data_IF_719849022993
#
_entry.id   IF_719849022993
#
_cell.length_a   1.000
_cell.length_b   1.000
_cell.length_c   1.000
_cell.angle_alpha   90.00
_cell.angle_beta   90.00
_cell.angle_gamma   90.00
#
_symmetry.space_group_name_H-M   'P 1'
#
loop_
_entity.id
_entity.type
_entity.pdbx_description
1 polymer ?
#
# COMPACT_ATOMS: atom_id res chain seq x y z
N UNK A 1 -7.20 18.54 4.47
CA UNK A 1 -7.62 17.32 4.70
C UNK A 1 -7.47 15.87 3.75
N UNK A 2 -6.77 15.18 3.75
CA UNK A 2 -6.19 14.53 2.84
C UNK A 2 -6.98 13.36 3.67
N UNK A 3 -7.98 12.84 1.84
CA UNK A 3 -8.96 12.04 2.34
C UNK A 3 -8.16 10.50 1.60
N UNK A 4 -9.10 9.50 1.91
CA UNK A 4 -8.93 7.73 1.92
C UNK A 4 -8.26 7.52 0.26
N UNK A 5 -8.93 8.28 -0.54
CA UNK A 5 -8.74 8.21 -1.98
C UNK A 5 -7.30 8.89 -2.38
N UNK A 6 -6.34 9.58 -1.87
CA UNK A 6 -5.84 10.70 -1.98
C UNK A 6 -4.86 9.43 -1.44
N UNK A 7 -4.89 8.97 -0.18
CA UNK A 7 -3.47 7.99 0.53
C UNK A 7 -3.88 7.02 -0.78
N UNK A 8 -4.65 6.74 -1.12
CA UNK A 8 -4.62 5.12 -1.79
C UNK A 8 -4.10 5.65 -2.87
N UNK A 9 -4.12 6.69 -3.77
CA UNK A 9 -3.97 6.39 -4.99
C UNK A 9 -1.82 6.57 -4.98
N UNK A 10 -1.88 7.51 -3.97
CA UNK A 10 -0.18 7.61 -3.54
C UNK A 10 0.27 6.52 -2.90
N UNK A 11 -0.05 5.32 -2.22
CA UNK A 11 0.06 3.87 -2.12
C UNK A 11 0.56 3.22 -3.41
N UNK A 12 -0.68 3.70 -4.03
CA UNK A 12 -0.62 2.78 -5.39
C UNK A 12 0.59 3.66 -6.39
N UNK A 13 0.72 4.69 -6.25
CA UNK A 13 1.84 5.15 -6.90
C UNK A 13 2.89 4.52 -6.65
N UNK A 14 3.27 4.78 -5.25
CA UNK A 14 4.92 4.31 -4.97
C UNK A 14 4.73 2.72 -5.31
N UNK A 15 3.74 1.41 -5.44
CA UNK A 15 4.07 0.30 -5.09
C UNK A 15 4.28 0.35 -6.83
N UNK A 16 3.81 0.89 -7.42
CA UNK A 16 4.06 0.99 -9.14
C UNK A 16 5.26 1.52 -9.53
N UNK A 17 5.60 2.82 -8.94
CA UNK A 17 7.18 2.65 -9.05
C UNK A 17 8.03 1.88 -8.97
N UNK A 18 7.85 1.57 -7.35
CA UNK A 18 8.72 0.27 -6.94
C UNK A 18 9.10 -1.03 -7.57
N UNK A 19 7.49 -1.77 -7.80
CA UNK A 19 7.19 -2.70 -8.75
C UNK A 19 7.40 -2.54 -10.48
N UNK A 20 7.86 -1.04 -10.98
CA UNK A 20 7.88 -0.96 -12.12
C UNK A 20 6.41 -1.51 -12.76
N UNK A 21 5.48 -1.45 -12.21
CA UNK A 21 3.94 -1.79 -13.10
C UNK A 21 2.84 -0.56 -13.15
N UNK A 22 2.55 -0.85 -14.14
CA UNK A 22 1.70 0.29 -14.77
C UNK A 22 0.27 0.70 -13.51
N UNK A 23 0.42 1.92 -12.78
CA UNK A 23 -0.95 2.32 -11.86
C UNK A 23 -2.19 2.21 -12.08
N UNK A 24 -2.45 2.41 -14.10
CA UNK A 24 -3.80 2.20 -14.60
C UNK A 24 -4.12 0.94 -14.38
N UNK A 25 -3.06 -0.28 -14.24
CA UNK A 25 -3.47 -1.23 -14.30
C UNK A 25 -3.54 -2.12 -12.87
N UNK A 26 -3.76 -1.41 -11.62
CA UNK A 26 -3.80 -1.79 -9.86
C UNK A 26 -5.34 -0.80 -9.61
N UNK A 27 -6.35 -1.30 -9.06
CA UNK A 27 -7.20 -1.16 -9.05
C UNK A 27 -7.06 -0.63 -7.25
N UNK A 28 -7.50 0.39 -6.55
CA UNK A 28 -7.85 -0.11 -5.01
C UNK A 28 -8.31 -0.88 -4.18
N UNK A 29 -9.04 -1.68 -5.05
CA UNK A 29 -9.56 -3.26 -4.43
C UNK A 29 -9.00 -4.09 -4.85
N UNK A 30 -7.82 -4.10 -5.65
CA UNK A 30 -7.42 -5.16 -6.13
C UNK A 30 -6.06 -5.91 -5.03
N UNK A 31 -5.93 -6.95 -5.39
CA UNK A 31 -4.70 -7.54 -4.71
C UNK A 31 -3.53 -7.48 -4.68
N UNK A 32 -2.57 -6.90 -4.21
CA UNK A 32 -1.39 -6.31 -4.27
C UNK A 32 -0.48 -7.14 -4.58
N UNK A 33 -0.52 -8.24 -4.03
CA UNK A 33 0.63 -9.65 -4.15
C UNK A 33 -0.06 -10.28 -5.52
N UNK A 34 -1.16 -10.47 -6.62
CA UNK A 34 -1.69 -10.87 -7.16
C UNK A 34 -1.38 -10.55 -8.60
N UNK A 35 -1.66 -8.93 -8.03
CA UNK A 35 -1.32 -7.86 -9.40
C UNK A 35 -0.22 -6.99 -9.35
N UNK A 36 1.10 -7.20 -8.76
CA UNK A 36 1.98 -6.87 -8.27
C UNK A 36 2.87 -8.30 -8.29
N UNK A 37 2.45 -9.09 -8.25
CA UNK A 37 3.49 -10.59 -8.18
C UNK A 37 4.47 -10.82 -7.26
N UNK A 38 4.12 -10.00 -6.18
CA UNK A 38 5.08 -9.88 -4.98
C UNK A 38 4.94 -11.27 -4.07
N UNK A 39 5.82 -11.59 -3.10
CA UNK A 39 6.18 -12.01 -2.20
C UNK A 39 5.96 -11.34 -0.75
N UNK A 40 5.62 -11.78 0.71
CA UNK A 40 5.13 -11.59 1.55
C UNK A 40 6.68 -10.51 2.01
N UNK A 41 7.88 -11.13 1.54
CA UNK A 41 9.10 -10.08 2.17
C UNK A 41 9.24 -8.64 1.11
N UNK A 42 8.60 -8.84 0.14
CA UNK A 42 8.34 -7.39 -1.07
C UNK A 42 7.56 -6.95 -0.37
N UNK A 43 6.33 -7.33 0.07
CA UNK A 43 5.21 -6.42 0.48
C UNK A 43 5.56 -5.97 1.80
N UNK A 44 6.64 -6.43 2.28
CA UNK A 44 7.05 -6.11 3.85
C UNK A 44 7.90 -4.67 3.41
N UNK A 45 8.94 -4.88 2.07
CA UNK A 45 9.65 -3.93 1.83
C UNK A 45 9.22 -2.29 1.35
N UNK A 46 7.70 -2.58 0.73
CA UNK A 46 6.74 -1.46 0.33
C UNK A 46 5.84 -0.79 1.44
N UNK A 47 5.99 -1.83 2.56
CA UNK A 47 5.03 -0.99 3.42
C UNK A 47 6.30 -0.44 4.33
N UNK A 48 7.38 -0.98 4.95
CA UNK A 48 8.34 -0.13 5.21
C UNK A 48 8.73 1.11 4.58
N UNK A 49 8.60 1.29 3.43
CA UNK A 49 8.55 2.42 2.89
C UNK A 49 7.39 3.35 2.64
N UNK A 50 6.30 2.91 2.93
CA UNK A 50 5.12 3.99 2.74
C UNK A 50 5.55 4.19 4.40
N UNK A 51 5.54 3.50 5.14
CA UNK A 51 5.65 3.80 6.55
C UNK A 51 6.72 5.03 6.87
N UNK A 52 7.79 5.07 6.26
CA UNK A 52 9.04 5.92 6.03
C UNK A 52 8.48 7.53 5.36
N UNK A 53 7.92 7.00 4.10
CA UNK A 53 7.38 7.87 3.30
C UNK A 53 6.23 9.05 4.12
N UNK A 54 5.16 8.01 4.45
CA UNK A 54 4.32 8.47 5.74
C UNK A 54 4.76 9.26 7.04
N UNK A 55 5.58 8.81 7.54
CA UNK A 55 5.99 8.91 8.80
C UNK A 55 5.03 8.55 10.00
N UNK A 56 4.42 7.17 9.55
CA UNK A 56 3.68 6.36 10.43
C UNK A 56 4.36 4.70 10.45
N UNK A 57 3.88 4.22 11.98
CA UNK A 57 4.30 2.95 12.30
C UNK A 57 3.02 1.79 11.81
N UNK A 58 2.97 1.01 11.28
CA UNK A 58 2.07 -0.54 10.40
C UNK A 58 2.56 -1.44 11.21
N UNK A 59 1.52 -2.02 12.34
CA UNK A 59 1.92 -3.08 13.32
C UNK A 59 2.08 -4.35 12.30
N UNK A 60 2.82 -5.32 12.65
CA UNK A 60 2.42 -6.43 11.56
C UNK A 60 1.11 -7.01 11.43
N UNK A 61 0.23 -6.97 12.62
CA UNK A 61 -1.23 -7.33 13.16
C UNK A 61 -2.19 -6.80 12.40
N UNK A 62 -2.08 -5.44 11.78
CA UNK A 62 -2.86 -4.56 11.34
C UNK A 62 -2.85 -4.76 9.79
N UNK A 63 -1.85 -4.90 9.64
CA UNK A 63 -1.65 -5.70 8.15
C UNK A 63 -1.47 -7.32 7.18
N UNK A 64 -1.59 -7.98 8.26
CA UNK A 64 -1.92 -9.27 8.80
C UNK A 64 -3.10 -9.95 7.91
N UNK A 65 -3.03 -10.06 6.76
CA UNK A 65 -4.37 -10.43 5.90
C UNK A 65 -4.49 -9.08 5.12
N UNK A 66 -4.27 -8.16 5.52
CA UNK A 66 -4.26 -7.39 4.32
C UNK A 66 -3.82 -7.40 2.71
N UNK A 67 -4.44 -7.84 1.95
CA UNK A 67 -4.17 -7.82 0.46
C UNK A 67 -4.43 -6.95 -0.55
N UNK A 68 -5.51 -6.00 -0.19
CA UNK A 68 -5.72 -4.95 -1.05
C UNK A 68 -5.03 -3.71 -0.74
N UNK A 69 -4.79 -2.78 -1.93
CA UNK A 69 -4.57 -1.27 -1.51
C UNK A 69 -5.21 -0.50 -0.66
N UNK A 70 -6.46 -0.46 -0.65
CA UNK A 70 -7.75 0.24 -0.39
C UNK A 70 -7.62 0.16 1.26
N UNK A 71 -7.40 -1.36 1.44
CA UNK A 71 -7.73 -1.54 2.78
C UNK A 71 -6.11 -1.11 3.72
N UNK A 72 -4.95 -1.25 3.12
CA UNK A 72 -3.62 -0.88 2.98
C UNK A 72 -3.20 1.08 3.46
N UNK A 73 -3.66 1.70 2.44
CA UNK A 73 -4.57 2.91 2.65
C UNK A 73 -5.38 3.68 3.75
N UNK A 74 -6.27 2.39 4.11
CA UNK A 74 -7.31 2.75 5.26
C UNK A 74 -6.53 3.14 6.74
N UNK A 75 -5.74 1.59 6.57
CA UNK A 75 -4.47 1.85 8.01
C UNK A 75 -3.54 2.81 7.98
N UNK A 76 -2.65 3.39 6.71
CA UNK A 76 -1.97 4.74 6.57
C UNK A 76 -2.76 5.54 7.31
N UNK A 77 -4.19 5.68 6.58
CA UNK A 77 -4.33 7.07 6.71
C UNK A 77 -5.04 7.20 7.99
N UNK A 78 -5.48 5.94 8.63
CA UNK A 78 -6.15 6.31 10.43
C UNK A 78 -4.81 6.36 11.55
N UNK A 79 -3.66 6.76 11.18
CA UNK A 79 -2.53 6.67 11.92
C UNK A 79 -1.81 8.48 11.49
N UNK A 80 -2.51 8.82 9.99
CA UNK A 80 -2.04 10.32 9.60
C UNK A 80 -2.85 11.25 10.20
#
# INVERSE_FOLDING_TARGET
MRTLDQTTQEVVDLASKHFNVPVGSLAPSDDFFKKLGIDSLQALELLSRLENHFGIELPDYEVQGVSDFRTLAERIQSRL
#
